data_IF_801747048991
#
_entry.id   IF_801747048991
#
_cell.length_a   1.000
_cell.length_b   1.000
_cell.length_c   1.000
_cell.angle_alpha   90.00
_cell.angle_beta   90.00
_cell.angle_gamma   90.00
#
_symmetry.space_group_name_H-M   'P 1'
#
loop_
_entity.id
_entity.type
_entity.pdbx_description
1 polymer ?
#
# COMPACT_ATOMS: atom_id res chain seq x y z
N UNK A 1 -6.78 27.31 -12.57
CA UNK A 1 -5.58 26.34 -12.18
C UNK A 1 -4.99 26.94 -10.55
N UNK A 2 -6.16 26.19 -9.75
CA UNK A 2 -5.54 26.52 -8.18
C UNK A 2 -4.66 26.60 -7.97
N UNK A 3 -3.62 27.64 -7.34
CA UNK A 3 -2.41 28.07 -7.33
C UNK A 3 -1.61 27.32 -6.28
N UNK A 4 -0.85 25.91 -7.19
CA UNK A 4 0.04 25.00 -6.84
C UNK A 4 1.21 25.53 -5.37
N UNK A 5 1.05 27.17 -5.35
CA UNK A 5 2.24 27.55 -4.32
C UNK A 5 1.47 27.82 -2.83
N UNK A 6 0.23 28.08 -2.97
CA UNK A 6 -0.20 28.28 -1.65
C UNK A 6 -0.28 27.10 -0.38
N UNK A 7 -0.14 25.50 -0.70
CA UNK A 7 -0.09 24.40 -0.11
C UNK A 7 0.45 24.84 1.40
N UNK A 8 1.30 25.28 1.60
CA UNK A 8 2.26 25.84 2.73
C UNK A 8 1.52 26.65 4.02
N UNK A 9 0.93 27.26 3.38
CA UNK A 9 -0.44 28.44 4.29
C UNK A 9 -1.33 27.41 4.47
N UNK A 10 -1.95 26.50 3.32
CA UNK A 10 -3.36 25.97 3.72
C UNK A 10 -2.99 24.40 5.12
N UNK A 11 -1.65 24.04 4.99
CA UNK A 11 -0.99 22.83 5.30
C UNK A 11 -1.36 23.21 6.98
N UNK A 12 -2.72 22.05 7.39
CA UNK A 12 -3.19 21.92 8.93
C UNK A 12 -2.45 20.80 8.68
N UNK A 13 -2.20 20.36 10.62
CA UNK A 13 -2.15 19.03 11.19
C UNK A 13 -3.23 18.32 11.77
N UNK A 14 -3.37 17.17 11.00
CA UNK A 14 -4.40 16.31 11.73
C UNK A 14 -3.70 15.57 12.87
N UNK A 15 -4.32 14.39 13.06
CA UNK A 15 -3.91 13.40 14.17
C UNK A 15 -3.47 12.20 12.85
N UNK A 16 -3.56 12.02 12.03
CA UNK A 16 -2.99 10.83 10.97
C UNK A 16 -1.56 11.80 10.99
N UNK A 17 -1.89 12.50 10.33
CA UNK A 17 -0.70 13.59 9.59
C UNK A 17 0.46 13.36 11.02
N UNK A 18 0.08 14.31 11.77
CA UNK A 18 1.04 14.13 13.21
C UNK A 18 1.61 12.73 13.57
N UNK A 19 1.12 11.97 13.38
CA UNK A 19 1.56 10.63 13.71
C UNK A 19 2.66 10.28 12.44
N UNK A 20 2.40 10.26 11.43
CA UNK A 20 3.56 10.17 10.58
C UNK A 20 4.67 10.94 10.24
N UNK A 21 4.37 12.66 10.84
CA UNK A 21 5.47 13.50 10.70
C UNK A 21 6.04 13.40 11.94
N UNK A 22 5.69 12.88 13.79
CA UNK A 22 6.56 12.89 14.69
C UNK A 22 7.56 11.10 14.14
N UNK A 23 6.79 10.24 13.74
CA UNK A 23 7.39 9.00 12.97
C UNK A 23 9.08 9.59 12.18
N UNK A 24 9.00 10.35 11.37
CA UNK A 24 9.70 10.40 10.04
C UNK A 24 10.91 11.19 10.74
N UNK A 25 10.92 12.28 11.76
CA UNK A 25 11.86 13.14 12.44
C UNK A 25 12.25 12.20 13.66
N UNK A 26 11.45 11.24 14.44
CA UNK A 26 12.19 10.16 14.96
C UNK A 26 13.12 9.42 14.53
N UNK A 27 12.49 8.76 13.39
CA UNK A 27 13.75 7.89 11.55
C UNK A 27 14.87 8.60 11.18
N UNK A 28 14.64 10.04 11.64
CA UNK A 28 15.33 10.78 10.50
C UNK A 28 16.47 11.02 11.25
N UNK A 29 16.62 11.46 12.72
CA UNK A 29 17.70 11.15 13.93
C UNK A 29 18.43 9.69 13.26
N UNK A 30 18.03 8.80 13.08
CA UNK A 30 18.71 7.45 12.88
C UNK A 30 19.68 6.98 11.66
N UNK A 31 19.01 7.88 10.96
CA UNK A 31 19.39 6.76 9.10
C UNK A 31 20.45 8.28 8.46
N UNK A 32 21.13 7.57 7.83
CA UNK A 32 22.18 8.68 7.28
C UNK A 32 21.68 9.52 6.60
N UNK A 33 20.47 9.10 5.68
CA UNK A 33 20.50 10.20 4.57
C UNK A 33 18.38 10.78 5.24
N UNK A 34 18.40 11.79 5.84
CA UNK A 34 17.38 11.94 6.42
C UNK A 34 15.97 12.68 5.19
N UNK A 35 14.95 12.16 5.19
CA UNK A 35 13.81 12.63 4.06
C UNK A 35 13.40 13.69 4.38
N UNK A 36 13.45 14.67 3.82
CA UNK A 36 13.00 16.13 3.30
C UNK A 36 11.19 16.40 4.12
N UNK A 37 11.01 16.59 5.29
CA UNK A 37 9.50 16.98 5.96
C UNK A 37 8.65 17.74 5.17
N UNK A 38 9.29 18.78 4.34
CA UNK A 38 8.11 20.03 3.93
C UNK A 38 7.60 19.28 2.45
N UNK A 39 8.62 18.03 2.15
CA UNK A 39 7.79 16.87 0.35
C UNK A 39 7.48 16.34 1.55
N UNK A 40 7.00 15.93 2.59
CA UNK A 40 5.91 15.21 3.14
C UNK A 40 4.66 15.78 3.54
N UNK A 41 4.99 17.08 4.11
CA UNK A 41 3.69 17.64 4.28
C UNK A 41 2.93 18.33 2.95
N UNK A 42 3.76 18.59 1.97
CA UNK A 42 3.34 18.63 0.81
C UNK A 42 2.62 17.23 -0.33
N UNK A 43 3.02 16.10 0.50
CA UNK A 43 2.16 14.86 -0.17
C UNK A 43 1.14 14.50 0.90
N UNK A 44 0.88 15.16 2.15
CA UNK A 44 -0.13 14.92 2.99
C UNK A 44 -1.33 16.02 2.99
N UNK A 45 -1.00 17.27 2.39
CA UNK A 45 -1.84 18.37 2.10
C UNK A 45 -2.50 17.46 0.65
N UNK A 46 -1.53 17.11 -0.40
CA UNK A 46 -2.31 16.82 -1.56
C UNK A 46 -3.40 15.39 -1.56
N UNK A 47 -3.01 14.38 -0.70
CA UNK A 47 -3.52 13.00 -0.08
C UNK A 47 -5.19 14.11 0.34
N UNK A 48 -4.75 14.75 1.58
CA UNK A 48 -6.38 15.24 2.35
C UNK A 48 -7.11 15.80 1.14
N UNK A 49 -6.70 17.07 0.14
CA UNK A 49 -7.12 17.98 -0.67
C UNK A 49 -8.06 16.92 -1.54
N UNK A 50 -7.42 15.82 -2.18
CA UNK A 50 -8.31 14.94 -2.91
C UNK A 50 -9.15 14.42 -2.31
N UNK A 51 -8.78 13.52 -1.29
CA UNK A 51 -9.51 12.52 -0.57
C UNK A 51 -10.39 13.22 0.74
N UNK A 52 -10.41 14.63 1.21
CA UNK A 52 -11.03 15.56 2.04
C UNK A 52 -12.47 15.36 2.25
N UNK A 53 -13.52 14.81 1.34
CA UNK A 53 -14.56 15.20 1.26
C UNK A 53 -14.90 13.28 1.54
N UNK A 54 -14.31 12.51 1.24
CA UNK A 54 -14.45 10.78 1.21
C UNK A 54 -14.47 10.44 2.69
N UNK A 55 -15.04 9.37 2.89
CA UNK A 55 -15.16 8.63 4.28
C UNK A 55 -14.56 6.82 4.10
N UNK A 56 -13.82 6.28 4.72
CA UNK A 56 -14.09 5.20 4.86
C UNK A 56 -15.25 4.41 4.96
N UNK A 57 -15.64 2.73 5.16
CA UNK A 57 -16.09 2.34 5.55
C UNK A 57 -16.45 2.05 7.62
N UNK A 58 -15.43 2.10 7.93
CA UNK A 58 -14.48 2.48 9.17
C UNK A 58 -15.30 3.55 9.86
N UNK A 59 -15.83 4.47 9.07
CA UNK A 59 -15.70 6.02 9.31
C UNK A 59 -14.65 6.76 9.75
N UNK A 60 -13.65 6.39 9.14
CA UNK A 60 -12.54 7.71 9.13
C UNK A 60 -12.49 8.41 7.94
N UNK A 61 -11.74 9.62 7.95
CA UNK A 61 -11.52 9.97 5.99
C UNK A 61 -10.83 9.15 5.56
N UNK A 62 -11.18 9.25 4.13
CA UNK A 62 -10.25 8.16 3.23
C UNK A 62 -8.93 8.48 3.12
N UNK A 63 -8.34 9.74 3.53
CA UNK A 63 -6.76 10.29 4.02
C UNK A 63 -5.90 9.49 4.32
N UNK A 64 -6.98 8.94 5.65
CA UNK A 64 -6.48 8.21 6.95
C UNK A 64 -5.42 6.81 6.26
N UNK A 65 -6.31 6.16 5.13
CA UNK A 65 -5.34 5.15 4.64
C UNK A 65 -4.08 5.40 4.08
N UNK A 66 -4.26 6.13 3.00
CA UNK A 66 -2.61 6.31 2.37
C UNK A 66 -1.53 6.77 3.62
N UNK A 67 -2.23 7.60 4.65
CA UNK A 67 -0.97 7.85 5.84
C UNK A 67 -0.67 6.82 6.49
N UNK A 68 -1.23 5.77 6.81
CA UNK A 68 -0.89 4.84 7.66
C UNK A 68 -0.26 3.91 6.43
N UNK A 69 -0.48 3.58 5.02
CA UNK A 69 0.29 2.91 4.74
C UNK A 69 1.48 3.21 4.68
N UNK A 70 1.57 4.85 4.86
CA UNK A 70 2.97 5.56 4.45
C UNK A 70 3.93 5.26 5.82
N UNK A 71 3.06 5.31 7.10
CA UNK A 71 3.75 5.29 8.12
C UNK A 71 4.57 3.69 8.07
N UNK A 72 3.59 2.66 7.68
CA UNK A 72 4.38 1.47 7.66
C UNK A 72 5.15 1.15 6.79
N UNK A 73 5.30 1.77 5.49
CA UNK A 73 6.45 2.02 4.49
C UNK A 73 7.25 2.30 5.21
N UNK A 74 7.50 3.80 6.05
CA UNK A 74 8.37 4.98 6.02
C UNK A 74 9.18 4.14 7.15
N UNK A 75 8.67 3.13 8.45
CA UNK A 75 9.10 2.63 8.93
C UNK A 75 9.95 0.76 8.94
N UNK A 76 9.73 0.68 7.96
CA UNK A 76 10.59 -0.73 7.18
C UNK A 76 11.19 -0.28 6.14
N UNK A 77 11.41 1.21 5.23
CA UNK A 77 12.55 1.33 4.90
C UNK A 77 13.35 2.26 5.20
N UNK A 78 13.09 2.71 6.44
CA UNK A 78 14.05 2.85 7.16
C UNK A 78 15.05 2.30 7.94
N UNK A 79 14.54 0.72 8.33
CA UNK A 79 15.71 -0.11 8.66
C UNK A 79 15.65 -1.45 7.58
N UNK A 80 15.09 -1.36 7.05
CA UNK A 80 15.31 -2.77 5.65
C UNK A 80 15.72 -2.19 4.31
N UNK A 81 15.26 -1.46 4.32
CA UNK A 81 16.12 -0.57 2.81
C UNK A 81 16.28 0.44 2.72
N UNK A 82 17.50 1.20 3.29
CA UNK A 82 17.63 2.74 3.74
C UNK A 82 17.84 3.51 2.10
N UNK A 83 17.67 2.87 1.28
CA UNK A 83 18.24 3.50 -0.09
C UNK A 83 16.44 3.84 -0.78
N UNK A 84 15.17 3.36 -0.18
CA UNK A 84 14.29 3.37 -0.21
C UNK A 84 13.51 4.54 0.86
N UNK A 85 14.17 4.96 2.12
CA UNK A 85 14.11 5.79 2.55
C UNK A 85 14.06 7.40 1.70
N UNK A 86 13.22 8.01 0.99
CA UNK A 86 13.11 9.12 0.25
C UNK A 86 12.09 9.84 -0.23
N UNK A 87 11.94 11.05 -0.08
CA UNK A 87 10.74 11.58 -0.28
C UNK A 87 9.78 11.34 -1.22
N UNK A 88 10.76 10.79 -2.55
CA UNK A 88 9.97 9.75 -3.67
C UNK A 88 8.83 8.55 -3.56
N UNK A 89 9.81 7.56 -2.57
CA UNK A 89 8.60 6.57 -2.03
C UNK A 89 7.41 7.30 -1.44
N UNK A 90 8.03 7.68 -0.02
CA UNK A 90 7.08 8.46 0.97
C UNK A 90 5.91 9.23 -0.18
N UNK A 91 6.38 10.06 -1.19
CA UNK A 91 5.16 10.66 -1.75
C UNK A 91 4.29 10.17 -2.37
N UNK A 92 4.62 9.18 -3.34
CA UNK A 92 3.94 8.27 -3.98
C UNK A 92 3.03 7.23 -2.86
N UNK A 93 3.30 6.57 -1.70
CA UNK A 93 2.86 6.00 -1.03
C UNK A 93 1.69 6.84 -0.61
N UNK A 94 1.80 8.03 -0.26
CA UNK A 94 0.76 8.91 0.00
C UNK A 94 -0.53 9.02 -0.92
N UNK A 95 0.08 9.18 -2.20
CA UNK A 95 -0.85 9.36 -3.50
C UNK A 95 -1.51 8.02 -4.41
N UNK A 96 -0.71 6.63 -3.69
CA UNK A 96 -1.45 5.83 -4.28
C UNK A 96 -2.83 5.41 -4.87
N UNK A 97 -3.57 5.95 -3.94
CA UNK A 97 -4.93 5.54 -4.40
C UNK A 97 -5.73 6.72 -5.12
N UNK A 98 -4.96 7.92 -5.10
CA UNK A 98 -5.22 9.37 -5.65
C UNK A 98 -5.63 9.49 -6.99
N UNK A 99 -5.17 8.70 -8.21
CA UNK A 99 -5.09 8.55 -9.61
C UNK A 99 -6.82 7.71 -9.88
N UNK A 100 -6.87 6.86 -8.96
CA UNK A 100 -8.67 5.73 -9.07
C UNK A 100 -9.45 6.48 -8.80
N UNK A 101 -9.39 7.41 -7.34
CA UNK A 101 -10.32 7.47 -6.44
C UNK A 101 -10.77 9.08 -6.76
N UNK A 102 -9.90 9.88 -7.69
CA UNK A 102 -10.31 11.27 -7.24
C UNK A 102 -9.91 11.88 -8.39
N UNK A 103 -10.11 13.34 -8.76
CA UNK A 103 -10.19 13.98 -9.79
C UNK A 103 -8.39 14.44 -10.27
N UNK A 104 -7.71 13.75 -9.76
CA UNK A 104 -6.17 14.28 -9.63
C UNK A 104 -5.52 13.26 -11.28
N UNK A 105 -4.81 13.94 -11.75
CA UNK A 105 -4.61 13.03 -13.20
C UNK A 105 -2.98 13.01 -13.37
N UNK A 106 -2.77 11.92 -13.56
CA UNK A 106 -1.11 11.65 -14.08
C UNK A 106 0.02 13.27 -14.31
N UNK A 107 -0.74 13.80 -15.67
CA UNK A 107 0.21 15.21 -15.54
C UNK A 107 -0.38 16.50 -14.40
N UNK A 108 -0.65 16.29 -13.68
CA UNK A 108 -1.40 17.41 -12.16
C UNK A 108 -0.20 16.21 -11.65
N UNK A 109 0.16 15.23 -11.47
CA UNK A 109 1.18 14.93 -10.46
C UNK A 109 2.56 14.82 -11.00
N UNK A 110 2.97 14.99 -12.31
CA UNK A 110 3.99 15.47 -13.03
C UNK A 110 4.18 17.12 -12.35
N UNK A 111 3.30 17.54 -12.80
CA UNK A 111 3.67 19.37 -12.43
C UNK A 111 3.57 19.85 -10.98
N UNK A 112 3.45 18.83 -9.90
CA UNK A 112 3.09 19.11 -8.66
C UNK A 112 3.82 18.79 -7.82
N UNK A 113 4.66 16.97 -8.60
CA UNK A 113 5.51 16.67 -7.36
C UNK A 113 6.69 15.38 -8.30
N UNK A 114 6.55 16.13 -9.59
CA UNK A 114 7.94 15.58 -10.71
C UNK A 114 7.43 14.45 -10.94
N UNK A 115 8.44 14.00 -12.45
CA UNK A 115 7.93 12.72 -13.11
C UNK A 115 8.20 11.01 -12.44
N UNK A 116 9.37 11.44 -11.11
CA UNK A 116 9.32 10.05 -10.73
C UNK A 116 8.48 9.67 -9.62
N UNK A 117 7.63 10.60 -8.95
CA UNK A 117 6.66 10.33 -8.45
C UNK A 117 5.38 9.99 -9.03
N UNK A 118 5.05 10.78 -10.01
CA UNK A 118 4.31 10.22 -11.08
C UNK A 118 4.19 8.92 -11.44
N UNK A 119 5.34 8.74 -12.38
CA UNK A 119 6.12 6.88 -12.68
C UNK A 119 5.45 6.22 -11.46
N UNK A 120 5.58 6.49 -9.98
CA UNK A 120 5.14 5.31 -9.38
C UNK A 120 3.72 5.37 -9.20
N UNK A 121 3.40 6.40 -9.02
CA UNK A 121 1.80 6.77 -8.91
C UNK A 121 1.04 6.21 -10.32
N UNK A 122 1.46 6.09 -11.53
CA UNK A 122 0.90 5.16 -12.60
C UNK A 122 1.47 3.77 -13.00
N UNK A 123 2.26 3.51 -11.64
CA UNK A 123 2.16 1.83 -11.71
C UNK A 123 1.40 1.12 -10.97
N UNK A 124 0.87 2.26 -9.61
CA UNK A 124 0.45 2.04 -8.46
C UNK A 124 -1.60 1.96 -9.18
N UNK A 125 -1.87 2.33 -10.52
CA UNK A 125 -3.30 2.89 -10.80
C UNK A 125 -3.59 1.39 -11.59
N UNK A 126 -4.42 0.77 -11.46
CA UNK A 126 -5.25 -0.29 -12.42
C UNK A 126 -5.75 0.61 -13.57
N UNK A 127 -6.35 1.98 -13.63
CA UNK A 127 -6.61 2.38 -15.27
C UNK A 127 -5.08 3.28 -15.63
N UNK A 128 -5.68 2.25 -16.65
CA UNK A 128 -4.62 2.50 -17.83
C UNK A 128 -5.17 3.24 -19.14
N UNK A 129 -4.55 3.63 -20.25
CA UNK A 129 -4.74 4.31 -21.56
C UNK A 129 -6.14 3.79 -22.55
N UNK A 130 -5.81 2.12 -22.05
CA UNK A 130 -6.53 1.07 -22.64
C UNK A 130 -8.34 0.73 -21.60
N UNK A 131 -8.18 1.37 -20.44
CA UNK A 131 -8.80 1.14 -19.54
C UNK A 131 -8.57 0.53 -18.39
N UNK A 132 -9.27 0.17 -17.17
CA UNK A 132 -9.24 -0.53 -16.28
C UNK A 132 -9.04 -2.16 -16.42
N UNK A 133 -7.46 -2.71 -16.00
CA UNK A 133 -7.44 -3.00 -15.86
C UNK A 133 -7.65 -4.54 -14.46
N UNK A 134 -7.03 -5.50 -14.43
CA UNK A 134 -7.55 -6.67 -13.57
C UNK A 134 -6.56 -6.09 -12.32
N UNK A 135 -6.68 -6.63 -11.14
CA UNK A 135 -5.70 -6.72 -10.12
C UNK A 135 -4.61 -7.66 -10.58
N UNK A 136 -4.73 -8.89 -10.98
CA UNK A 136 -3.71 -9.69 -11.70
C UNK A 136 -2.77 -9.26 -12.42
N UNK A 137 -3.52 -8.15 -13.92
CA UNK A 137 -2.78 -7.67 -14.68
C UNK A 137 -2.24 -6.45 -14.30
N UNK A 138 -2.31 -5.81 -13.58
CA UNK A 138 -1.56 -4.63 -12.27
C UNK A 138 -0.14 -5.45 -11.66
N UNK A 139 -0.29 -6.14 -11.16
CA UNK A 139 1.11 -7.09 -10.14
C UNK A 139 1.71 -7.23 -11.33
N UNK A 140 1.52 -8.16 -12.11
CA UNK A 140 2.46 -8.34 -13.40
C UNK A 140 3.06 -7.30 -14.70
N UNK A 141 2.23 -6.46 -14.66
CA UNK A 141 3.03 -5.20 -15.07
C UNK A 141 4.43 -4.85 -14.07
N UNK A 142 3.70 -4.32 -12.83
CA UNK A 142 5.09 -3.97 -11.75
C UNK A 142 6.08 -5.49 -11.80
N UNK A 143 5.68 -6.26 -12.13
CA UNK A 143 7.03 -7.71 -12.25
C UNK A 143 8.10 -7.43 -13.92
N UNK A 144 7.01 -7.29 -14.57
CA UNK A 144 7.89 -7.52 -16.11
C UNK A 144 8.16 -6.12 -16.01
N UNK A 145 7.76 -4.96 -15.71
CA UNK A 145 8.59 -3.70 -15.73
C UNK A 145 9.39 -3.51 -14.56
N UNK A 146 9.86 -4.92 -13.83
CA UNK A 146 10.93 -4.47 -12.74
C UNK A 146 10.66 -3.05 -11.61
N UNK A 147 9.35 -2.53 -11.55
CA UNK A 147 8.87 -1.95 -10.63
C UNK A 147 8.90 -2.27 -9.21
N UNK A 148 10.40 -2.59 -8.84
CA UNK A 148 9.99 -3.06 -7.27
C UNK A 148 9.47 -2.17 -6.28
N UNK A 149 10.42 -0.65 -6.14
CA UNK A 149 9.56 -0.10 -5.42
C UNK A 149 8.67 0.07 -5.40
N UNK A 150 7.67 0.79 -6.18
CA UNK A 150 6.43 0.84 -6.82
C UNK A 150 5.69 -0.30 -6.07
N UNK A 151 6.38 -1.61 -6.31
CA UNK A 151 5.36 -3.23 -5.47
C UNK A 151 5.06 -3.28 -4.46
N UNK A 152 6.55 -2.70 -3.70
CA UNK A 152 6.75 -2.58 -2.02
C UNK A 152 5.33 -1.56 -1.44
N UNK A 153 5.31 -0.31 -2.46
CA UNK A 153 3.87 0.13 -2.09
C UNK A 153 3.28 -0.82 -2.16
N UNK A 154 2.70 -1.20 -3.06
CA UNK A 154 1.74 -2.31 -3.24
C UNK A 154 1.30 -3.39 -2.22
N UNK A 155 2.64 -4.05 -1.49
CA UNK A 155 2.58 -4.64 -1.08
C UNK A 155 1.99 -4.53 0.67
N UNK A 156 2.80 -2.68 0.90
CA UNK A 156 2.41 -2.43 2.77
C UNK A 156 0.58 -1.50 2.10
N UNK A 157 0.25 -1.35 1.22
CA UNK A 157 -1.33 -1.10 0.98
C UNK A 157 -2.10 -2.29 1.34
N UNK A 158 -1.32 -3.10 0.31
CA UNK A 158 -2.45 -4.78 1.22
C UNK A 158 -2.34 -5.28 2.36
N UNK A 159 -1.46 -4.63 2.79
CA UNK A 159 -0.96 -4.72 4.83
C UNK A 159 -1.92 -4.29 5.53
N UNK A 160 -2.09 -2.86 5.01
CA UNK A 160 -3.20 -2.41 5.79
C UNK A 160 -4.98 -2.38 5.15
N UNK A 161 -5.12 -3.27 4.18
CA UNK A 161 -6.31 -3.26 3.29
C UNK A 161 -6.73 -4.65 4.81
N UNK A 162 -5.34 -6.09 4.72
CA UNK A 162 -5.60 -6.89 5.72
C UNK A 162 -6.01 -6.45 7.32
N UNK A 163 -5.38 -5.29 7.56
CA UNK A 163 -5.36 -4.89 8.96
C UNK A 163 -6.75 -4.34 9.24
N UNK A 164 -7.57 -3.87 8.34
CA UNK A 164 -8.63 -3.18 8.06
C UNK A 164 -10.10 -3.80 7.93
N UNK A 165 -10.06 -5.29 7.48
CA UNK A 165 -10.66 -5.90 7.33
C UNK A 165 -12.27 -6.10 7.91
N UNK A 166 -11.93 -5.74 9.28
CA UNK A 166 -13.20 -5.96 10.18
C UNK A 166 -14.61 -4.56 9.59
N UNK A 167 -14.18 -3.62 8.83
CA UNK A 167 -15.31 -2.91 8.66
C UNK A 167 -15.89 -2.82 6.89
N UNK A 168 -15.26 -4.27 6.62
CA UNK A 168 -15.67 -5.02 5.05
C UNK A 168 -16.94 -5.96 5.31
N UNK A 169 -17.44 -6.09 4.38
CA UNK A 169 -18.10 -7.22 4.13
C UNK A 169 -17.64 -8.31 4.29
N UNK A 170 -18.42 -9.20 4.88
CA UNK A 170 -17.55 -10.96 4.80
C UNK A 170 -17.05 -10.85 3.54
N UNK A 171 -17.85 -11.11 2.23
CA UNK A 171 -17.50 -11.02 0.88
C UNK A 171 -16.07 -10.93 0.21
N UNK A 172 -15.98 -9.11 1.11
CA UNK A 172 -14.78 -8.16 0.82
C UNK A 172 -13.78 -8.67 1.19
N UNK A 173 -14.19 -8.95 2.60
CA UNK A 173 -12.70 -9.48 3.33
C UNK A 173 -12.28 -11.10 2.57
N UNK A 174 -13.48 -11.80 2.26
CA UNK A 174 -12.86 -13.07 1.93
C UNK A 174 -12.20 -13.16 0.03
N UNK A 175 -12.30 -11.81 -0.36
CA UNK A 175 -11.69 -11.87 -1.51
C UNK A 175 -10.48 -11.33 -1.19
N UNK A 176 -10.35 -10.34 -0.46
CA UNK A 176 -8.70 -9.64 0.12
C UNK A 176 -7.83 -11.21 0.41
N UNK A 177 -8.48 -11.85 1.27
CA UNK A 177 -7.88 -13.24 1.74
C UNK A 177 -7.35 -13.74 0.82
N UNK A 178 -8.07 -14.26 -0.57
CA UNK A 178 -7.35 -14.66 -1.14
C UNK A 178 -7.06 -14.43 -2.52
N UNK A 179 -7.27 -13.09 -3.07
CA UNK A 179 -6.02 -12.24 -3.56
C UNK A 179 -4.75 -12.60 -3.33
N UNK A 180 -4.79 -12.11 -1.64
CA UNK A 180 -3.54 -12.02 -0.99
C UNK A 180 -2.50 -13.59 -0.94
N UNK A 181 -2.85 -14.46 -0.66
CA UNK A 181 -2.35 -15.95 -0.36
C UNK A 181 -2.31 -15.83 -2.04
N UNK A 182 -2.69 -16.13 -3.23
CA UNK A 182 -2.78 -16.58 -4.82
C UNK A 182 -1.89 -15.38 -5.51
N UNK A 183 -1.87 -14.04 -4.93
CA UNK A 183 -0.98 -13.25 -5.69
C UNK A 183 -0.17 -12.41 -5.38
N UNK A 184 -0.65 -11.45 -3.59
CA UNK A 184 0.35 -10.24 -3.23
C UNK A 184 1.79 -12.04 -2.40
N UNK A 185 1.48 -13.01 -1.94
CA UNK A 185 2.08 -13.60 -1.69
C UNK A 185 3.62 -13.95 -2.87
N UNK A 186 3.12 -14.38 -4.21
CA UNK A 186 3.60 -13.93 -5.02
C UNK A 186 4.74 -12.82 -5.42
N UNK A 187 4.17 -11.49 -5.27
CA UNK A 187 4.96 -10.45 -5.56
C UNK A 187 6.07 -10.24 -4.49
N UNK A 188 5.21 -10.69 -2.91
CA UNK A 188 6.40 -10.33 -2.05
C UNK A 188 7.87 -11.69 -2.15
N UNK A 189 7.68 -12.46 -2.73
CA UNK A 189 8.75 -13.61 -3.14
C UNK A 189 9.31 -13.07 -4.02
N UNK A 190 8.63 -12.90 -5.14
CA UNK A 190 9.54 -11.65 -6.70
C UNK A 190 10.25 -10.85 -5.65
N UNK A 191 10.27 -10.32 -5.00
CA UNK A 191 10.69 -8.79 -4.23
C UNK A 191 11.92 -9.91 -3.30
N UNK A 192 12.15 -10.52 -3.21
CA UNK A 192 12.73 -11.44 -1.86
C UNK A 192 12.60 -10.85 -0.92
N UNK A 193 11.74 -10.71 -0.28
CA UNK A 193 10.98 -9.42 0.94
C UNK A 193 10.77 -10.51 2.01
N UNK A 194 11.18 -11.59 2.73
CA UNK A 194 10.81 -12.55 3.60
C UNK A 194 10.39 -12.01 4.89
N UNK A 195 10.35 -10.98 5.71
CA UNK A 195 9.55 -10.28 6.56
C UNK A 195 8.00 -9.58 6.23
N UNK A 196 7.92 -8.93 4.57
CA UNK A 196 6.77 -8.82 4.33
C UNK A 196 5.69 -9.81 3.64
N UNK A 197 6.29 -11.09 3.25
CA UNK A 197 5.85 -12.36 2.81
C UNK A 197 5.35 -13.12 4.67
N UNK A 198 5.77 -13.14 5.27
CA UNK A 198 5.38 -13.35 6.58
C UNK A 198 4.30 -12.79 7.36
N UNK A 199 4.47 -11.75 6.84
CA UNK A 199 3.45 -10.31 7.17
C UNK A 199 2.21 -10.41 7.19
N UNK A 200 2.49 -10.84 5.58
CA UNK A 200 1.24 -11.08 4.89
C UNK A 200 0.37 -12.59 4.99
N UNK A 201 1.07 -13.64 5.41
CA UNK A 201 0.65 -14.49 5.49
C UNK A 201 -0.03 -15.00 7.10
N UNK A 202 0.61 -14.25 8.25
CA UNK A 202 0.87 -14.34 9.53
C UNK A 202 -0.59 -13.22 9.71
N UNK A 203 -1.11 -12.35 9.14
CA UNK A 203 -2.07 -11.55 8.84
C UNK A 203 -3.30 -12.28 8.38
N UNK A 204 -3.18 -13.02 7.23
CA UNK A 204 -4.14 -13.81 6.06
C UNK A 204 -4.79 -14.82 7.22
N UNK A 205 -3.64 -15.37 8.11
CA UNK A 205 -4.55 -16.59 9.06
C UNK A 205 -4.96 -16.30 10.25
N UNK A 206 -4.29 -15.47 10.83
CA UNK A 206 -5.02 -14.83 11.93
C UNK A 206 -6.58 -14.13 11.76
N UNK A 207 -6.75 -13.84 10.35
CA UNK A 207 -7.74 -13.62 9.79
C UNK A 207 -9.09 -14.59 9.51
N UNK A 208 -8.44 -15.63 9.17
CA UNK A 208 -9.28 -17.26 8.75
C UNK A 208 -9.43 -17.30 10.24
N UNK A 209 -8.74 -17.56 11.03
CA UNK A 209 -9.00 -18.03 12.60
C UNK A 209 -10.25 -17.48 13.09
N UNK A 210 -9.90 -16.06 13.21
CA UNK A 210 -11.06 -15.07 13.67
C UNK A 210 -12.29 -15.25 12.92
N UNK A 211 -12.27 -15.42 11.34
CA UNK A 211 -13.55 -15.65 10.91
C UNK A 211 -14.05 -17.11 10.66
N UNK A 212 -13.32 -18.40 11.45
CA UNK A 212 -13.85 -19.48 11.20
C UNK A 212 -15.12 -20.08 11.40
N UNK A 213 -15.77 -19.30 12.57
CA UNK A 213 -17.34 -19.13 12.76
C UNK A 213 -17.96 -18.80 11.66
N UNK A 214 -17.40 -17.97 10.51
CA UNK A 214 -18.49 -16.72 9.23
C UNK A 214 -18.15 -17.80 8.17
N UNK A 215 -16.52 -18.28 7.71
CA UNK A 215 -16.18 -18.88 6.77
C UNK A 215 -16.85 -20.43 6.58
N UNK A 216 -17.36 -21.24 7.98
CA UNK A 216 -18.08 -22.39 7.75
C UNK A 216 -19.24 -22.59 7.14
N UNK A 217 -19.93 -21.43 7.35
CA UNK A 217 -21.55 -21.26 7.05
C UNK A 217 -21.82 -21.02 5.38
N UNK A 218 -21.27 -21.27 4.58
CA UNK A 218 -22.22 -20.82 3.54
C UNK A 218 -20.47 -21.57 2.39
N UNK A 219 -19.48 -21.85 2.11
CA UNK A 219 -18.59 -22.22 0.86
C UNK A 219 -17.40 -22.80 0.71
N UNK A 220 -17.18 -23.69 1.18
CA UNK A 220 -15.70 -24.78 1.43
C UNK A 220 -14.34 -24.15 0.98
N UNK A 221 -14.29 -22.97 1.45
CA UNK A 221 -13.02 -22.41 1.75
C UNK A 221 -12.04 -22.29 3.06
N UNK A 222 -12.02 -23.70 3.44
CA UNK A 222 -11.55 -24.28 5.09
C UNK A 222 -10.41 -23.78 5.08
N UNK A 223 -9.63 -23.06 6.68
CA UNK A 223 -8.34 -23.40 6.71
C UNK A 223 -7.23 -24.37 6.56
N UNK A 224 -8.10 -25.42 6.29
CA UNK A 224 -6.74 -26.78 5.84
C UNK A 224 -6.66 -26.37 4.19
N UNK A 225 -7.72 -25.73 3.37
CA UNK A 225 -7.30 -25.57 2.07
C UNK A 225 -6.22 -24.02 1.57
N UNK A 226 -6.25 -23.62 2.88
CA UNK A 226 -5.18 -22.22 2.58
C UNK A 226 -3.89 -22.93 3.07
N UNK A 227 -3.87 -23.82 3.94
CA UNK A 227 -2.87 -24.02 4.46
C UNK A 227 -2.11 -24.87 3.51
N UNK A 228 -2.68 -25.94 2.83
CA UNK A 228 -2.30 -26.64 1.56
C UNK A 228 -2.12 -25.35 0.54
N UNK A 229 -2.75 -24.68 0.35
CA UNK A 229 -1.95 -23.86 -0.70
C UNK A 229 -0.86 -23.31 -0.41
N UNK A 230 -0.87 -22.52 1.12
CA UNK A 230 0.55 -22.43 1.62
C UNK A 230 1.59 -22.99 1.67
N UNK A 231 1.33 -24.49 1.75
CA UNK A 231 2.22 -25.64 1.80
C UNK A 231 2.77 -26.19 0.29
N UNK A 232 1.91 -25.89 -0.25
CA UNK A 232 2.18 -25.58 -1.85
C UNK A 232 3.24 -24.82 -2.19
N UNK A 233 2.64 -23.84 -2.20
CA UNK A 233 3.89 -22.33 -2.60
C UNK A 233 5.07 -22.78 -1.96
N UNK A 234 4.91 -23.53 -0.57
CA UNK A 234 6.07 -23.74 0.02
C UNK A 234 7.07 -24.72 -0.66
N UNK A 235 6.47 -26.00 -1.37
CA UNK A 235 7.14 -26.97 -1.61
C UNK A 235 7.40 -26.55 -3.08
N UNK A 236 6.80 -25.88 -3.63
CA UNK A 236 7.65 -25.49 -4.87
C UNK A 236 8.79 -25.03 -5.25
N UNK A 237 9.11 -23.72 -4.17
CA UNK A 237 9.90 -22.70 -4.10
C UNK A 237 11.40 -23.67 -3.58
N UNK A 238 10.91 -24.56 -2.76
CA UNK A 238 11.83 -25.73 -2.20
C UNK A 238 12.24 -26.68 -3.09
N UNK A 239 12.29 -26.63 -4.17
CA UNK A 239 12.73 -27.67 -5.29
C UNK A 239 13.59 -26.68 -5.99
N UNK A 240 13.23 -25.34 -6.43
CA UNK A 240 14.42 -24.52 -7.09
C UNK A 240 15.36 -24.12 -6.56
N UNK A 241 15.74 -24.34 -5.49
CA UNK A 241 16.85 -23.96 -4.27
C UNK A 241 17.72 -24.72 -4.01
N UNK A 242 17.75 -25.62 -4.44
CA UNK A 242 18.93 -26.74 -4.70
C UNK A 242 19.48 -27.01 -6.05
#
# INVERSE_FOLDING_TARGET
MEDLSSWEEKFETCVYAKKLLDKIEYLNTKVKNPVDIEKIKKGIYYARKYHGLQMRQSGDPYYSHPIEVTIMLTEFVAEEAPKLYNAIMLQAALLHDTIEDTELTEEMIIAIFGLEVAKHVEGLTRIKPYGKISAEESLNLLINEKRHDTALIKLFDRIHNIQTLGAKSPEKARKIIEETLKKFLILSMYLEIPKIKNKLLELCLKKLEDNDVMFKSSYGFSFLTAQNAISRIHNLYLKESI
#
